data_IF_149800107614
#
_entry.id   IF_149800107614
#
_cell.length_a   1.000
_cell.length_b   1.000
_cell.length_c   1.000
_cell.angle_alpha   90.00
_cell.angle_beta   90.00
_cell.angle_gamma   90.00
#
_symmetry.space_group_name_H-M   'P 1'
#
loop_
_entity.id
_entity.type
_entity.pdbx_description
1 polymer ?
#
# COMPACT_ATOMS: atom_id res chain seq x y z
N UNK A 1 33.58 -42.98 -54.12
CA UNK A 1 33.60 -43.49 -52.39
C UNK A 1 33.01 -42.78 -51.68
N UNK A 2 31.26 -43.96 -51.94
CA UNK A 2 30.75 -44.17 -50.78
C UNK A 2 30.47 -43.89 -49.51
N UNK A 3 29.11 -43.66 -49.12
CA UNK A 3 27.79 -44.53 -48.68
C UNK A 3 26.71 -43.73 -48.72
N UNK A 4 25.70 -43.05 -48.54
CA UNK A 4 24.16 -43.73 -48.66
C UNK A 4 24.24 -44.63 -47.23
N UNK A 5 23.13 -44.31 -46.31
CA UNK A 5 22.02 -44.15 -46.58
C UNK A 5 20.72 -44.00 -45.33
N UNK A 6 19.61 -43.34 -45.85
CA UNK A 6 18.27 -44.00 -46.07
C UNK A 6 18.30 -44.94 -44.87
N UNK A 7 16.85 -44.45 -44.12
CA UNK A 7 15.41 -44.59 -44.57
C UNK A 7 14.61 -43.97 -43.33
N UNK A 8 13.86 -43.27 -44.05
CA UNK A 8 12.19 -43.22 -44.72
C UNK A 8 11.13 -43.99 -43.83
N UNK A 9 9.80 -43.04 -43.65
CA UNK A 9 8.75 -43.18 -43.39
C UNK A 9 7.63 -41.57 -43.03
N UNK A 10 7.44 -41.46 -44.68
CA UNK A 10 5.66 -41.30 -45.23
C UNK A 10 4.92 -41.49 -43.86
N UNK A 11 3.72 -40.41 -43.68
CA UNK A 11 2.69 -40.24 -44.68
C UNK A 11 1.30 -38.83 -44.34
N UNK A 12 1.81 -37.87 -44.66
CA UNK A 12 0.25 -37.30 -45.83
C UNK A 12 -1.08 -37.42 -44.75
N UNK A 13 -1.57 -36.32 -44.91
CA UNK A 13 -3.11 -35.74 -44.64
C UNK A 13 -3.94 -35.36 -43.60
N UNK A 14 -3.98 -34.11 -43.73
CA UNK A 14 -5.08 -33.48 -44.18
C UNK A 14 -6.66 -34.36 -42.86
N UNK A 15 -6.99 -33.07 -42.29
CA UNK A 15 -8.51 -33.19 -42.17
C UNK A 15 -8.84 -32.26 -41.33
N UNK A 16 -10.15 -31.09 -41.43
CA UNK A 16 -11.08 -30.34 -40.91
C UNK A 16 -12.28 -31.48 -39.98
N UNK A 17 -13.27 -31.24 -39.16
CA UNK A 17 -13.29 -31.53 -37.91
C UNK A 17 -14.62 -32.62 -37.69
N UNK A 18 -15.07 -33.44 -36.50
CA UNK A 18 -15.87 -33.68 -36.93
C UNK A 18 -16.32 -33.60 -35.05
N UNK A 19 -18.01 -32.98 -34.72
CA UNK A 19 -18.30 -33.03 -33.70
C UNK A 19 -18.12 -34.60 -32.85
N UNK A 20 -18.19 -34.69 -31.60
CA UNK A 20 -19.47 -35.43 -31.06
C UNK A 20 -18.39 -36.90 -30.33
N UNK A 21 -17.81 -36.89 -29.24
CA UNK A 21 -17.72 -38.51 -28.28
C UNK A 21 -16.63 -38.08 -26.97
N UNK A 22 -17.71 -38.17 -26.06
CA UNK A 22 -16.96 -38.06 -24.71
C UNK A 22 -16.10 -39.80 -24.98
N UNK A 23 -15.52 -39.64 -24.46
CA UNK A 23 -15.01 -41.36 -23.53
C UNK A 23 -13.88 -40.62 -22.38
N UNK A 24 -13.95 -41.54 -21.34
CA UNK A 24 -13.15 -41.14 -19.94
C UNK A 24 -11.71 -42.01 -20.40
N UNK A 25 -10.48 -41.61 -20.02
CA UNK A 25 -9.56 -42.16 -19.05
C UNK A 25 -9.39 -41.57 -18.15
N UNK A 26 -8.82 -41.58 -16.25
CA UNK A 26 -9.76 -40.91 -15.54
C UNK A 26 -8.10 -40.75 -14.85
N UNK A 27 -8.28 -39.57 -14.57
CA UNK A 27 -7.21 -38.75 -13.02
C UNK A 27 -8.48 -38.03 -12.62
N UNK A 28 -8.49 -38.34 -10.91
CA UNK A 28 -9.66 -37.77 -10.27
C UNK A 28 -8.88 -36.46 -9.73
N UNK A 29 -9.62 -35.48 -9.95
CA UNK A 29 -9.32 -34.11 -9.58
C UNK A 29 -9.12 -32.61 -10.59
N UNK A 30 -9.49 -32.16 -11.56
CA UNK A 30 -9.89 -30.92 -12.44
C UNK A 30 -11.04 -30.72 -12.25
N UNK A 31 -11.89 -29.96 -12.06
CA UNK A 31 -12.79 -29.09 -12.00
C UNK A 31 -12.76 -28.09 -13.26
N UNK A 32 -13.50 -28.31 -13.90
CA UNK A 32 -13.79 -27.42 -15.50
C UNK A 32 -14.63 -26.45 -14.78
N UNK A 33 -14.00 -24.87 -15.17
CA UNK A 33 -15.18 -24.25 -14.87
C UNK A 33 -15.64 -23.68 -16.16
N UNK A 34 -17.07 -23.52 -15.72
CA UNK A 34 -18.71 -23.30 -16.77
C UNK A 34 -18.90 -22.10 -16.25
N UNK A 35 -18.61 -21.07 -16.78
CA UNK A 35 -19.71 -19.81 -16.40
C UNK A 35 -21.25 -20.01 -16.33
N UNK A 36 -21.63 -19.96 -15.37
CA UNK A 36 -23.11 -19.26 -15.00
C UNK A 36 -23.33 -18.42 -14.20
N UNK A 37 -24.08 -17.22 -14.55
CA UNK A 37 -24.39 -16.02 -13.33
C UNK A 37 -24.96 -16.66 -11.76
N UNK A 38 -24.33 -15.74 -10.87
CA UNK A 38 -24.87 -15.51 -9.83
C UNK A 38 -24.27 -16.79 -8.62
N UNK A 39 -22.72 -16.68 -8.62
CA UNK A 39 -21.80 -17.27 -7.90
C UNK A 39 -22.41 -18.03 -6.15
N UNK A 40 -22.78 -19.15 -5.83
CA UNK A 40 -22.50 -20.09 -5.30
C UNK A 40 -22.55 -21.25 -5.07
N UNK A 41 -20.92 -22.04 -4.57
CA UNK A 41 -20.70 -22.99 -4.73
C UNK A 41 -21.31 -23.63 -2.98
N UNK A 42 -21.87 -23.83 -2.49
CA UNK A 42 -21.82 -24.55 -1.55
C UNK A 42 -21.87 -26.23 -1.71
N UNK A 43 -20.81 -26.54 -1.49
CA UNK A 43 -20.42 -28.02 -1.13
C UNK A 43 -20.49 -28.28 0.39
N UNK A 44 -21.40 -28.95 0.20
CA UNK A 44 -22.10 -29.90 1.99
C UNK A 44 -20.78 -30.77 1.95
N UNK A 45 -19.79 -31.05 3.00
CA UNK A 45 -19.08 -32.45 3.01
C UNK A 45 -19.69 -32.86 4.21
N UNK A 46 -19.92 -33.78 4.25
CA UNK A 46 -20.38 -34.81 5.11
C UNK A 46 -19.57 -35.47 5.97
N UNK A 47 -20.22 -35.22 7.21
CA UNK A 47 -19.62 -35.22 9.07
C UNK A 47 -18.77 -36.91 8.93
N UNK A 48 -17.47 -37.07 8.76
CA UNK A 48 -16.72 -38.30 9.37
C UNK A 48 -15.89 -37.31 10.68
N UNK A 49 -16.73 -37.44 11.79
CA UNK A 49 -15.79 -38.09 13.07
C UNK A 49 -14.35 -38.68 13.19
N UNK A 50 -13.36 -38.18 13.62
CA UNK A 50 -12.79 -38.29 14.33
C UNK A 50 -11.17 -36.97 14.10
N UNK A 51 -11.25 -36.62 15.75
CA UNK A 51 -10.45 -36.04 16.33
C UNK A 51 -9.10 -35.57 15.28
N UNK A 52 -9.41 -34.05 14.71
CA UNK A 52 -8.28 -33.46 14.09
C UNK A 52 -8.44 -31.83 14.53
N UNK A 53 -7.93 -31.12 14.74
CA UNK A 53 -7.52 -29.84 15.17
C UNK A 53 -7.83 -29.16 13.96
N UNK A 54 -8.55 -27.67 13.97
CA UNK A 54 -8.89 -27.28 12.77
C UNK A 54 -7.98 -26.71 12.01
N UNK A 55 -7.80 -27.29 10.74
CA UNK A 55 -6.23 -26.86 9.42
C UNK A 55 -7.08 -25.47 9.17
N UNK A 56 -6.31 -24.67 9.19
CA UNK A 56 -6.68 -23.78 8.48
C UNK A 56 -6.79 -23.50 6.93
N UNK A 57 -7.92 -23.03 6.48
CA UNK A 57 -8.12 -22.71 5.06
C UNK A 57 -7.11 -21.89 4.59
N UNK A 58 -6.05 -22.00 3.56
CA UNK A 58 -5.78 -21.03 3.31
C UNK A 58 -6.23 -20.74 2.20
N UNK A 59 -7.07 -19.25 2.45
CA UNK A 59 -7.03 -18.55 1.65
C UNK A 59 -6.53 -18.35 1.06
N UNK A 60 -5.65 -18.03 -0.88
CA UNK A 60 -4.83 -17.27 -1.23
C UNK A 60 -4.76 -15.38 -0.78
N UNK A 61 -4.88 -15.10 -0.11
CA UNK A 61 -4.22 -14.02 0.67
C UNK A 61 -3.05 -13.16 -0.80
N UNK A 62 -3.86 -11.85 -0.65
CA UNK A 62 -2.67 -10.74 -1.09
C UNK A 62 -1.10 -11.16 -0.77
N UNK A 63 0.02 -11.29 -1.40
CA UNK A 63 1.34 -11.75 -0.92
C UNK A 63 1.66 -10.99 0.19
N UNK A 64 1.68 -11.77 1.33
CA UNK A 64 1.88 -11.20 2.87
C UNK A 64 3.31 -10.34 2.69
N UNK A 65 3.32 -9.21 3.07
CA UNK A 65 4.50 -8.70 2.85
C UNK A 65 5.57 -9.38 3.60
N UNK A 66 5.47 -9.79 4.69
CA UNK A 66 6.10 -10.74 6.03
C UNK A 66 5.76 -12.36 6.05
N UNK A 67 5.77 -13.26 5.39
CA UNK A 67 5.77 -14.74 5.23
C UNK A 67 6.77 -15.30 6.54
N UNK A 68 5.76 -15.62 7.81
CA UNK A 68 6.14 -16.12 9.11
C UNK A 68 6.57 -17.44 8.64
N UNK A 69 7.58 -18.03 9.51
CA UNK A 69 7.89 -19.39 10.24
C UNK A 69 6.89 -19.77 10.84
N UNK A 70 6.57 -21.37 11.10
CA UNK A 70 5.41 -21.73 11.90
C UNK A 70 6.27 -21.58 13.26
N UNK A 71 6.85 -21.54 13.93
CA UNK A 71 7.42 -20.93 15.42
C UNK A 71 8.47 -19.96 15.01
N UNK A 72 9.59 -19.84 16.37
CA UNK A 72 10.40 -18.87 16.55
C UNK A 72 12.09 -19.88 16.55
N UNK A 73 11.56 -20.37 16.74
CA UNK A 73 12.76 -21.86 17.08
C UNK A 73 12.73 -23.10 15.61
N UNK A 74 12.13 -22.88 14.45
CA UNK A 74 12.16 -22.96 13.16
C UNK A 74 12.68 -22.46 12.43
N UNK A 75 14.17 -22.65 11.42
CA UNK A 75 14.72 -22.50 10.77
C UNK A 75 14.23 -22.72 9.40
N UNK A 76 13.35 -21.58 8.49
CA UNK A 76 13.01 -21.59 7.33
C UNK A 76 13.39 -19.92 6.37
N UNK A 77 13.94 -20.72 5.40
CA UNK A 77 14.21 -19.94 4.42
C UNK A 77 13.23 -19.28 4.09
N UNK A 78 13.92 -17.81 3.81
CA UNK A 78 13.17 -16.48 3.19
C UNK A 78 12.12 -15.93 3.90
N UNK A 79 12.05 -17.15 5.46
CA UNK A 79 10.81 -16.21 6.50
C UNK A 79 11.64 -15.51 7.47
N UNK A 80 10.06 -14.73 7.71
CA UNK A 80 10.75 -13.98 9.62
C UNK A 80 9.75 -15.37 10.35
N UNK A 81 11.33 -14.58 11.71
CA UNK A 81 10.66 -15.25 12.37
C UNK A 81 8.91 -15.30 13.15
N UNK A 82 8.40 -15.68 13.94
CA UNK A 82 7.12 -16.02 14.16
C UNK A 82 6.45 -14.45 14.35
N UNK A 83 7.31 -14.51 15.87
CA UNK A 83 6.75 -12.60 16.63
C UNK A 83 7.49 -11.43 15.66
N UNK A 84 8.86 -11.55 14.33
CA UNK A 84 9.45 -10.59 14.37
C UNK A 84 9.18 -9.75 13.05
N UNK A 85 7.63 -10.15 12.71
CA UNK A 85 6.89 -9.15 11.94
C UNK A 85 6.26 -8.30 12.49
N UNK A 86 7.21 -7.50 13.44
CA UNK A 86 6.64 -6.32 14.24
C UNK A 86 7.30 -4.84 13.84
N UNK A 87 7.47 -4.62 12.75
CA UNK A 87 8.12 -3.63 11.95
C UNK A 87 7.08 -3.19 11.09
N UNK A 88 5.99 -1.65 11.35
CA UNK A 88 5.39 -1.39 10.71
C UNK A 88 5.67 -0.32 9.94
N UNK A 89 5.50 -0.36 8.85
CA UNK A 89 5.93 1.03 8.14
C UNK A 89 4.55 0.95 6.57
N UNK A 90 3.89 2.06 6.69
CA UNK A 90 2.58 2.46 5.68
C UNK A 90 1.68 1.54 5.51
N UNK A 91 1.45 1.41 7.21
CA UNK A 91 0.17 0.48 7.34
C UNK A 91 0.98 -1.21 7.50
N UNK A 92 1.82 -1.62 6.84
CA UNK A 92 2.20 -2.96 7.03
C UNK A 92 3.03 -3.59 7.39
N UNK A 93 2.83 -4.86 7.68
CA UNK A 93 4.27 -5.32 8.58
C UNK A 93 4.98 -5.85 8.40
N UNK A 94 6.45 -5.82 8.64
CA UNK A 94 7.54 -6.37 8.06
C UNK A 94 8.57 -7.08 8.94
N UNK A 95 9.84 -8.03 8.13
CA UNK A 95 10.10 -8.71 8.95
C UNK A 95 11.69 -7.92 10.13
N UNK A 96 11.75 -7.95 11.53
CA UNK A 96 13.18 -7.49 12.17
C UNK A 96 13.83 -8.66 12.48
N UNK A 97 13.42 -9.98 12.02
CA UNK A 97 14.21 -10.52 12.31
C UNK A 97 14.20 -12.13 11.65
N UNK A 98 15.09 -12.71 10.49
CA UNK A 98 14.93 -13.85 9.76
C UNK A 98 15.39 -14.87 10.54
N UNK A 99 14.00 -15.91 10.01
CA UNK A 99 14.03 -16.96 10.83
C UNK A 99 15.29 -18.52 10.68
N UNK A 100 15.49 -18.32 9.10
CA UNK A 100 16.97 -18.99 8.98
C UNK A 100 18.16 -17.92 8.94
N UNK A 101 19.37 -18.47 9.71
CA UNK A 101 19.98 -17.12 10.25
C UNK A 101 21.49 -16.80 9.22
N UNK A 102 21.25 -17.78 8.23
CA UNK A 102 21.80 -17.20 7.27
C UNK A 102 21.54 -16.42 5.73
N UNK A 103 20.01 -16.03 5.98
CA UNK A 103 19.33 -15.04 5.39
C UNK A 103 19.57 -13.82 5.63
N UNK A 104 19.24 -13.27 4.30
CA UNK A 104 19.74 -11.45 4.85
C UNK A 104 18.36 -10.82 4.90
N UNK A 105 18.43 -9.69 5.49
CA UNK A 105 16.90 -9.00 5.69
C UNK A 105 17.20 -8.02 5.06
N UNK A 106 16.70 -7.10 4.06
CA UNK A 106 16.63 -6.56 3.54
C UNK A 106 14.83 -6.27 2.56
N UNK A 107 15.07 -4.72 2.96
CA UNK A 107 13.59 -4.47 2.52
C UNK A 107 12.40 -5.07 3.50
N UNK A 108 12.84 -4.69 4.69
CA UNK A 108 11.97 -6.01 5.61
C UNK A 108 11.63 -7.35 5.12
N UNK A 109 12.46 -7.92 4.18
CA UNK A 109 12.17 -9.14 3.69
C UNK A 109 13.09 -9.96 4.14
N UNK A 110 13.00 -11.51 4.62
CA UNK A 110 14.26 -12.37 4.40
C UNK A 110 14.53 -13.34 3.23
N UNK A 111 15.48 -13.09 2.99
CA UNK A 111 16.17 -12.87 1.38
C UNK A 111 17.43 -13.99 1.50
N UNK A 112 17.10 -15.44 0.70
CA UNK A 112 18.80 -16.53 1.01
C UNK A 112 19.59 -15.52 0.29
N UNK A 113 19.73 -14.48 -0.99
CA UNK A 113 20.86 -14.66 -1.73
C UNK A 113 20.46 -12.70 -1.91
N UNK A 114 21.65 -12.51 -1.11
CA UNK A 114 21.41 -10.31 -1.67
C UNK A 114 22.00 -10.15 -2.83
N UNK A 115 21.16 -10.05 -3.54
CA UNK A 115 21.97 -9.44 -5.16
C UNK A 115 22.71 -8.21 -5.22
N UNK A 116 22.10 -7.35 -4.41
CA UNK A 116 22.36 -5.70 -4.18
C UNK A 116 24.13 -6.20 -3.00
N UNK A 117 24.27 -7.04 -2.73
CA UNK A 117 25.36 -6.59 -0.69
C UNK A 117 24.32 -5.61 0.01
N UNK A 118 23.44 -5.65 -0.04
CA UNK A 118 22.72 -4.27 0.52
C UNK A 118 22.99 -4.36 2.51
N UNK A 119 22.79 -6.15 2.90
CA UNK A 119 22.82 -6.45 3.98
C UNK A 119 24.38 -7.17 4.32
N UNK A 120 25.00 -6.40 5.06
CA UNK A 120 26.46 -6.91 5.82
C UNK A 120 26.02 -8.13 7.30
N UNK A 121 25.86 -9.39 6.80
CA UNK A 121 25.53 -10.08 7.82
C UNK A 121 26.25 -10.12 9.17
N UNK A 122 26.16 -10.59 10.21
CA UNK A 122 27.14 -11.00 11.65
C UNK A 122 27.54 -11.62 11.01
N UNK A 123 29.21 -11.77 10.65
CA UNK A 123 29.77 -13.25 10.96
C UNK A 123 30.40 -14.10 12.16
N UNK A 124 29.62 -13.29 14.03
CA UNK A 124 29.66 -13.67 15.02
C UNK A 124 28.15 -13.31 15.44
N UNK A 125 27.99 -14.54 16.02
CA UNK A 125 26.53 -14.48 16.23
C UNK A 125 25.24 -13.95 15.22
N UNK A 126 25.49 -14.82 14.42
CA UNK A 126 24.70 -14.82 13.31
C UNK A 126 22.80 -14.68 14.13
N UNK A 127 22.42 -13.90 13.63
CA UNK A 127 20.52 -13.65 14.61
C UNK A 127 19.85 -14.15 13.02
N UNK A 128 20.20 -14.11 11.85
CA UNK A 128 19.07 -13.63 10.60
C UNK A 128 19.13 -11.78 10.47
N UNK A 129 19.78 -11.04 11.21
CA UNK A 129 19.55 -9.79 11.31
C UNK A 129 21.19 -9.29 10.85
N UNK A 130 20.94 -7.98 9.65
CA UNK A 130 22.09 -6.80 8.95
C UNK A 130 23.08 -6.45 10.38
N UNK A 131 24.32 -6.47 10.21
CA UNK A 131 25.36 -5.94 10.90
C UNK A 131 25.74 -4.63 10.58
N UNK A 132 25.48 -4.28 9.23
CA UNK A 132 25.46 -2.80 8.92
C UNK A 132 24.92 -3.03 7.22
N UNK A 133 24.63 -2.24 6.73
CA UNK A 133 24.48 -1.66 5.00
C UNK A 133 25.57 -1.29 4.48
N UNK A 134 24.85 -1.55 2.96
CA UNK A 134 25.68 -0.49 1.64
C UNK A 134 25.32 0.56 1.23
N UNK A 135 25.66 1.38 1.00
CA UNK A 135 25.56 2.64 0.33
C UNK A 135 24.43 2.43 -0.31
N UNK A 136 23.38 3.58 -0.08
CA UNK A 136 22.26 3.62 -0.37
C UNK A 136 20.92 3.13 0.34
N UNK A 137 21.33 2.14 1.50
CA UNK A 137 20.64 1.45 2.25
C UNK A 137 20.52 2.42 3.97
N UNK A 138 19.95 1.91 4.49
CA UNK A 138 20.21 2.03 5.60
C UNK A 138 19.87 1.05 6.64
N UNK A 139 20.34 0.81 8.18
CA UNK A 139 20.15 -0.30 8.68
C UNK A 139 18.30 0.69 9.50
N UNK A 140 17.77 -0.47 9.85
CA UNK A 140 16.60 -0.04 10.56
C UNK A 140 16.04 -1.60 11.24
N UNK A 141 15.71 -1.37 12.74
CA UNK A 141 15.30 -2.94 13.37
C UNK A 141 15.80 -4.05 12.50
N UNK A 142 16.85 -3.70 13.40
CA UNK A 142 17.80 -5.35 12.32
C UNK A 142 18.08 -5.38 10.66
N UNK A 143 17.13 -4.46 9.81
CA UNK A 143 17.23 -4.68 8.37
C UNK A 143 18.01 -3.53 7.88
N UNK A 144 18.40 -4.05 6.72
CA UNK A 144 18.87 -2.99 5.34
C UNK A 144 17.48 -2.69 4.43
N UNK A 145 17.39 -1.19 4.63
CA UNK A 145 16.15 -0.82 3.85
C UNK A 145 17.07 0.41 3.07
N UNK A 146 16.09 0.69 1.60
CA UNK A 146 16.72 1.01 0.85
C UNK A 146 15.90 2.71 0.63
N UNK A 147 16.92 3.53 0.80
CA UNK A 147 16.22 5.33 0.76
C UNK A 147 15.56 5.52 -0.75
N UNK A 148 15.27 6.07 -0.59
CA UNK A 148 14.24 6.57 -1.99
C UNK A 148 13.74 5.50 -2.36
N UNK A 149 13.48 4.14 -2.12
CA UNK A 149 12.63 3.13 -2.66
C UNK A 149 11.82 2.69 -1.30
N UNK A 150 10.39 2.19 -1.87
CA UNK A 150 9.84 1.78 -0.80
C UNK A 150 9.84 0.18 -0.44
N UNK A 151 10.25 -0.15 1.43
CA UNK A 151 9.44 0.43 2.28
C UNK A 151 10.43 1.86 3.11
N UNK A 152 11.92 1.51 2.58
CA UNK A 152 12.78 2.41 3.25
C UNK A 152 12.33 4.01 3.18
N UNK A 153 12.07 4.47 1.90
CA UNK A 153 11.65 6.02 1.84
C UNK A 153 10.23 6.63 2.37
N UNK A 154 9.47 5.62 3.42
CA UNK A 154 8.98 5.95 4.39
C UNK A 154 8.93 6.49 5.57
N UNK A 155 10.65 6.19 5.68
CA UNK A 155 11.54 6.27 6.80
C UNK A 155 12.63 7.18 6.71
N UNK A 156 13.25 6.49 5.36
CA UNK A 156 14.72 7.62 5.43
C UNK A 156 14.65 8.37 3.58
N UNK A 157 14.89 9.20 3.42
CA UNK A 157 15.25 10.39 2.40
C UNK A 157 16.30 9.84 1.78
N UNK A 158 17.39 10.10 2.19
CA UNK A 158 18.79 9.73 2.23
C UNK A 158 19.37 9.25 3.20
N UNK A 159 20.19 8.11 2.46
CA UNK A 159 20.90 7.17 3.66
C UNK A 159 22.54 7.37 2.85
N UNK A 160 23.84 7.18 3.60
CA UNK A 160 24.76 7.37 3.65
C UNK A 160 25.93 6.37 4.32
N UNK A 161 26.92 5.23 4.08
CA UNK A 161 27.35 4.90 4.91
C UNK A 161 27.21 4.08 5.86
N UNK A 162 25.21 3.13 4.77
CA UNK A 162 24.47 2.43 5.75
C UNK A 162 23.36 3.00 6.85
N UNK A 163 24.00 4.51 7.39
CA UNK A 163 22.71 5.15 7.80
C UNK A 163 22.53 5.81 7.30
N UNK A 164 20.38 6.45 8.01
CA UNK A 164 20.19 7.57 7.38
C UNK A 164 20.64 8.70 8.06
N UNK A 165 20.44 9.66 7.19
CA UNK A 165 21.19 10.83 7.10
C UNK A 165 19.60 11.93 6.89
N UNK A 166 19.03 11.83 6.21
CA UNK A 166 17.62 13.06 6.48
C UNK A 166 16.32 11.54 7.11
N UNK A 167 16.01 11.77 7.73
CA UNK A 167 14.80 11.10 8.24
C UNK A 167 13.53 12.19 7.84
N UNK A 168 12.40 10.76 7.12
CA UNK A 168 10.90 11.66 6.97
C UNK A 168 10.89 12.10 7.77
N UNK A 169 10.48 11.60 8.87
CA UNK A 169 9.70 12.16 10.39
C UNK A 169 10.28 13.14 10.05
N UNK A 170 11.11 13.69 10.46
CA UNK A 170 12.01 14.90 11.10
C UNK A 170 12.32 15.83 10.36
N UNK A 171 12.38 15.88 8.93
CA UNK A 171 13.45 15.93 7.70
C UNK A 171 14.65 16.14 8.28
N UNK A 172 15.50 15.55 9.07
CA UNK A 172 16.55 16.01 9.80
C UNK A 172 17.54 14.76 10.01
N UNK A 173 19.18 14.91 10.03
CA UNK A 173 19.52 14.46 10.45
C UNK A 173 19.71 13.25 11.60
N UNK A 174 19.18 11.65 11.70
CA UNK A 174 19.29 11.54 13.22
C UNK A 174 21.13 11.60 13.98
N UNK A 175 21.51 11.99 13.45
CA UNK A 175 22.85 11.84 13.73
C UNK A 175 23.71 10.31 14.36
N UNK A 176 23.25 9.23 13.15
CA UNK A 176 23.44 7.89 13.50
C UNK A 176 22.96 7.63 14.33
N UNK A 177 21.67 7.48 14.85
CA UNK A 177 20.76 7.22 15.84
C UNK A 177 19.55 6.64 14.38
N UNK A 178 18.24 5.97 14.94
CA UNK A 178 17.41 5.86 14.31
C UNK A 178 16.29 6.63 14.64
N UNK A 179 15.77 6.97 12.87
CA UNK A 179 14.46 7.94 12.73
C UNK A 179 13.63 8.00 13.85
N UNK A 180 12.89 8.88 14.11
CA UNK A 180 12.39 8.88 15.46
C UNK A 180 10.49 8.59 15.02
N UNK A 181 9.55 7.64 15.38
CA UNK A 181 8.59 7.49 15.30
C UNK A 181 8.26 8.77 15.82
N UNK A 182 7.22 9.38 14.89
CA UNK A 182 5.94 10.26 15.18
C UNK A 182 4.64 9.90 16.14
N UNK A 183 4.70 11.03 16.97
CA UNK A 183 3.17 11.01 17.67
C UNK A 183 1.81 10.52 16.73
N UNK A 184 0.98 9.73 17.28
CA UNK A 184 0.09 9.52 16.75
C UNK A 184 -0.85 10.57 15.63
N UNK A 185 -1.21 10.02 14.23
CA UNK A 185 -1.79 11.44 13.74
C UNK A 185 -0.87 12.24 13.47
N UNK A 186 0.50 12.08 13.58
CA UNK A 186 1.56 13.27 12.80
C UNK A 186 2.22 12.71 11.79
N UNK A 187 2.69 13.44 10.77
CA UNK A 187 3.55 12.52 9.52
C UNK A 187 5.00 13.93 9.66
N UNK A 188 5.09 14.19 10.26
CA UNK A 188 6.61 15.50 10.89
C UNK A 188 6.27 15.72 12.16
N UNK A 189 7.30 15.65 12.98
CA UNK A 189 7.72 15.65 14.25
C UNK A 189 9.28 16.12 14.52
N UNK A 190 9.11 16.51 15.19
CA UNK A 190 10.56 17.39 15.71
C UNK A 190 11.31 16.70 17.67
N UNK A 191 12.12 16.73 17.87
CA UNK A 191 12.29 16.81 18.84
C UNK A 191 11.96 14.88 19.57
N UNK A 192 12.28 14.83 20.90
CA UNK A 192 12.41 13.16 21.40
C UNK A 192 11.48 12.84 22.81
N UNK A 193 10.97 11.59 22.55
CA UNK A 193 10.11 11.37 23.42
C UNK A 193 8.82 11.95 24.07
N UNK A 194 8.58 12.23 24.70
CA UNK A 194 7.27 13.18 25.69
C UNK A 194 7.82 14.64 25.14
N UNK A 195 8.92 14.94 24.97
CA UNK A 195 9.10 16.20 24.24
C UNK A 195 8.97 16.58 22.14
N UNK A 196 8.08 15.34 22.12
CA UNK A 196 8.23 15.80 20.33
C UNK A 196 6.61 16.59 20.54
N UNK A 197 7.41 17.29 19.32
CA UNK A 197 6.00 18.41 18.52
C UNK A 197 5.75 17.81 17.05
N UNK A 198 4.46 18.37 17.06
CA UNK A 198 4.25 18.04 15.44
C UNK A 198 4.17 19.01 14.52
N UNK A 199 4.95 18.86 13.58
CA UNK A 199 4.60 19.71 12.65
C UNK A 199 3.92 19.92 11.33
N UNK A 200 3.37 18.76 11.31
CA UNK A 200 2.60 18.54 10.08
C UNK A 200 1.55 17.28 10.33
N UNK A 201 0.26 17.30 10.13
CA UNK A 201 -0.47 15.85 10.60
C UNK A 201 -0.70 15.00 9.40
N UNK A 202 -1.23 14.23 10.15
CA UNK A 202 -1.66 13.06 9.02
C UNK A 202 -2.91 13.57 7.86
N UNK A 203 -3.69 13.36 7.09
CA UNK A 203 -5.29 13.50 6.60
C UNK A 203 -6.17 12.97 7.57
N UNK A 204 -7.38 13.87 8.01
CA UNK A 204 -8.08 13.30 9.28
C UNK A 204 -7.65 13.59 10.42
N UNK A 205 -6.98 14.74 10.62
CA UNK A 205 -6.29 14.72 11.51
C UNK A 205 -6.25 16.73 11.51
N UNK A 206 -6.43 17.45 12.67
CA UNK A 206 -5.74 19.04 12.54
C UNK A 206 -4.68 19.29 13.73
N UNK A 207 -4.05 20.04 13.30
CA UNK A 207 -3.15 20.51 14.03
C UNK A 207 -3.73 21.90 15.29
N UNK A 208 -3.01 21.03 16.56
CA UNK A 208 -3.50 22.67 17.41
C UNK A 208 -2.61 23.23 17.81
N UNK A 209 -2.72 23.94 18.67
CA UNK A 209 -2.17 25.11 19.13
C UNK A 209 -0.44 24.15 19.73
N UNK A 210 -0.80 23.67 20.67
CA UNK A 210 0.17 22.93 21.13
C UNK A 210 0.96 22.23 20.30
N UNK A 211 0.94 22.52 18.99
CA UNK A 211 1.44 20.92 18.02
C UNK A 211 1.13 19.74 18.01
N UNK A 212 0.35 19.47 18.38
CA UNK A 212 -0.36 18.30 18.82
C UNK A 212 -1.38 18.05 17.64
N UNK A 213 -1.32 16.99 16.82
CA UNK A 213 -2.61 16.35 15.82
C UNK A 213 -3.75 15.60 16.74
N UNK A 214 -4.78 15.98 16.60
CA UNK A 214 -6.41 15.65 17.42
C UNK A 214 -7.35 15.57 16.01
N UNK A 215 -7.90 14.07 15.66
CA UNK A 215 -8.98 13.26 14.96
C UNK A 215 -9.74 14.58 14.32
N UNK A 216 -10.33 14.90 13.40
CA UNK A 216 -11.27 15.66 13.18
C UNK A 216 -13.03 15.65 13.48
N UNK A 217 -12.98 14.24 13.60
CA UNK A 217 -14.05 13.65 14.26
C UNK A 217 -13.94 13.87 16.31
N UNK A 218 -13.04 14.33 16.48
CA UNK A 218 -13.00 14.69 18.15
C UNK A 218 -12.80 16.06 18.71
N UNK A 219 -13.92 16.13 19.53
CA UNK A 219 -13.38 17.65 20.49
C UNK A 219 -11.81 17.93 21.29
N UNK A 220 -11.64 18.60 21.12
CA UNK A 220 -10.20 19.62 21.57
C UNK A 220 -10.64 21.07 22.44
N UNK A 221 -10.65 21.06 23.54
CA UNK A 221 -11.21 21.98 24.66
C UNK A 221 -11.87 23.00 23.64
N UNK A 222 -11.67 23.69 22.77
CA UNK A 222 -12.37 25.17 22.37
C UNK A 222 -12.88 24.66 20.83
N UNK A 223 -11.70 23.33 20.69
CA UNK A 223 -12.19 23.02 18.61
C UNK A 223 -13.31 21.71 18.68
N UNK A 224 -14.58 21.91 18.00
CA UNK A 224 -15.36 20.78 18.33
C UNK A 224 -15.39 20.05 16.73
N UNK A 225 -15.16 18.50 17.02
CA UNK A 225 -14.93 17.67 16.05
C UNK A 225 -16.36 17.93 14.69
N UNK A 226 -15.79 17.29 14.08
CA UNK A 226 -17.32 17.43 13.04
C UNK A 226 -16.83 15.19 12.03
N UNK A 227 -18.23 14.91 12.49
CA UNK A 227 -17.95 13.36 12.73
C UNK A 227 -17.99 13.01 10.76
N UNK A 228 -17.55 11.92 11.03
CA UNK A 228 -17.53 11.59 9.49
C UNK A 228 -16.34 12.61 8.22
N UNK A 229 -15.81 13.59 8.66
CA UNK A 229 -14.78 14.36 8.57
C UNK A 229 -13.52 13.23 8.27
N UNK A 230 -12.96 13.40 6.72
CA UNK A 230 -11.80 12.63 6.40
C UNK A 230 -10.73 13.57 6.26
N UNK A 231 -10.89 15.34 6.06
CA UNK A 231 -10.00 16.55 5.86
C UNK A 231 -10.60 17.74 6.32
N UNK A 232 -9.81 18.00 7.77
CA UNK A 232 -10.50 19.13 7.95
C UNK A 232 -9.04 20.45 8.46
N UNK A 233 -9.70 21.63 8.87
CA UNK A 233 -8.58 22.65 9.44
C UNK A 233 -9.21 22.98 10.98
N UNK A 234 -7.88 23.27 11.61
CA UNK A 234 -8.87 24.06 13.00
C UNK A 234 -9.63 25.65 12.37
N UNK A 235 -10.61 26.02 13.60
CA UNK A 235 -10.82 27.27 13.22
C UNK A 235 -10.03 28.62 13.51
N UNK A 236 -10.09 29.35 12.77
CA UNK A 236 -9.70 31.06 12.85
C UNK A 236 -9.39 31.51 14.11
N UNK A 237 -10.51 31.75 14.58
CA UNK A 237 -11.27 32.48 15.77
C UNK A 237 -12.17 31.54 17.01
N UNK A 238 -11.62 30.58 17.87
CA UNK A 238 -11.93 29.80 18.64
C UNK A 238 -12.55 30.82 19.97
N UNK A 239 -13.31 29.70 20.58
CA UNK A 239 -14.22 28.26 20.05
C UNK A 239 -15.35 27.92 18.72
N UNK A 240 -15.08 26.80 17.84
CA UNK A 240 -15.77 26.26 17.04
C UNK A 240 -15.41 25.55 16.42
N UNK A 241 -16.08 25.10 15.37
CA UNK A 241 -16.01 23.67 14.81
C UNK A 241 -15.05 23.46 14.19
N UNK A 242 -14.03 22.72 13.89
CA UNK A 242 -12.83 22.15 12.22
C UNK A 242 -13.78 22.60 11.50
N UNK A 243 -13.11 23.23 10.12
CA UNK A 243 -13.78 23.43 9.00
C UNK A 243 -13.64 22.16 8.03
N UNK A 244 -14.88 21.41 7.94
CA UNK A 244 -14.63 19.87 6.89
C UNK A 244 -14.55 20.03 5.17
N UNK A 245 -13.54 19.57 5.08
CA UNK A 245 -13.26 19.93 3.29
C UNK A 245 -13.85 18.84 2.56
N UNK A 246 -13.67 17.71 3.45
CA UNK A 246 -13.93 16.06 2.69
C UNK A 246 -14.82 15.63 3.48
N UNK A 247 -16.14 14.61 3.68
CA UNK A 247 -16.65 14.29 4.44
C UNK A 247 -16.85 12.77 3.84
N UNK A 248 -16.71 11.16 4.74
CA UNK A 248 -17.29 10.06 3.95
C UNK A 248 -18.74 10.10 3.68
N UNK A 249 -18.87 10.14 2.52
CA UNK A 249 -20.43 9.94 2.17
C UNK A 249 -20.53 8.32 2.67
N UNK A 250 -21.59 8.79 3.72
CA UNK A 250 -22.64 7.10 3.70
C UNK A 250 -22.46 6.48 2.66
N UNK A 251 -21.80 5.15 2.86
CA UNK A 251 -22.22 3.97 1.52
C UNK A 251 -23.82 4.23 1.20
N UNK A 252 -24.24 4.84 0.01
CA UNK A 252 -25.66 5.32 -0.28
C UNK A 252 -26.30 3.69 -0.58
N UNK A 253 -26.96 3.27 0.63
CA UNK A 253 -27.71 1.59 0.33
C UNK A 253 -28.86 2.09 -0.64
N UNK A 254 -28.57 1.03 -1.55
CA UNK A 254 -29.63 0.90 -2.97
C UNK A 254 -30.90 1.06 -2.43
N UNK A 255 -31.67 1.29 -1.62
CA UNK A 255 -32.72 1.24 -0.87
C UNK A 255 -34.01 1.95 -0.44
N UNK A 256 -33.35 3.45 -0.57
CA UNK A 256 -34.72 4.34 0.12
C UNK A 256 -35.36 5.64 -0.93
N UNK A 257 -36.65 5.76 -1.40
CA UNK A 257 -36.58 7.19 -2.00
C UNK A 257 -36.89 7.98 -0.55
N UNK A 258 -36.31 8.54 0.27
CA UNK A 258 -37.09 9.75 0.74
C UNK A 258 -35.61 10.44 1.17
N UNK A 259 -35.74 12.16 1.01
CA UNK A 259 -35.57 13.44 1.71
C UNK A 259 -34.62 13.09 2.76
N UNK A 260 -33.62 13.92 3.01
CA UNK A 260 -33.19 15.15 3.90
C UNK A 260 -32.12 15.55 3.57
N UNK A 261 -33.01 16.57 3.27
CA UNK A 261 -31.29 18.38 3.33
C UNK A 261 -30.25 18.07 4.51
N UNK A 262 -29.15 18.62 3.38
CA UNK A 262 -27.90 18.65 4.24
C UNK A 262 -26.61 19.87 3.06
N UNK A 263 -28.00 20.73 2.16
CA UNK A 263 -27.49 21.13 1.52
C UNK A 263 -26.31 22.23 1.79
N UNK A 264 -24.95 21.49 1.40
CA UNK A 264 -23.69 22.79 1.39
C UNK A 264 -24.28 23.94 0.73
N UNK A 265 -24.11 25.12 0.75
CA UNK A 265 -24.67 26.66 0.29
C UNK A 265 -24.37 26.76 -0.88
N UNK A 266 -25.29 26.00 -2.31
CA UNK A 266 -25.08 26.34 -3.39
C UNK A 266 -24.79 28.00 -4.49
N UNK A 267 -23.85 28.38 -3.74
CA UNK A 267 -23.82 30.05 -4.03
C UNK A 267 -23.02 30.62 -4.67
N UNK A 268 -22.29 30.04 -6.03
CA UNK A 268 -22.04 30.60 -6.96
C UNK A 268 -21.24 30.13 -8.02
N UNK A 269 -21.79 28.71 -8.69
CA UNK A 269 -21.30 27.89 -9.77
C UNK A 269 -22.85 28.33 -11.00
N UNK A 270 -23.08 29.36 -11.00
CA UNK A 270 -23.77 29.93 -12.28
C UNK A 270 -23.77 31.04 -12.22
N UNK A 271 -22.38 31.14 -13.46
CA UNK A 271 -22.30 32.22 -13.90
C UNK A 271 -20.96 31.87 -15.02
N UNK A 272 -20.47 31.05 -15.22
CA UNK A 272 -18.65 31.14 -15.72
C UNK A 272 -18.88 30.93 -17.49
N UNK A 273 -20.30 30.39 -17.95
CA UNK A 273 -20.67 30.04 -19.30
C UNK A 273 -20.77 31.00 -19.94
N UNK A 274 -21.34 32.16 -19.88
CA UNK A 274 -21.58 33.13 -20.28
C UNK A 274 -20.70 34.18 -20.65
N UNK A 275 -19.74 35.00 -19.77
CA UNK A 275 -18.23 35.54 -19.94
C UNK A 275 -17.77 34.65 -21.11
N UNK A 276 -17.57 33.66 -21.43
CA UNK A 276 -16.30 32.91 -22.35
C UNK A 276 -16.99 32.74 -23.52
N UNK A 277 -18.55 32.97 -23.81
CA UNK A 277 -18.86 32.86 -24.99
C UNK A 277 -19.22 34.37 -25.58
N UNK A 278 -19.42 35.26 -24.83
CA UNK A 278 -19.33 36.78 -24.79
C UNK A 278 -18.00 37.08 -25.25
N UNK A 279 -17.12 36.95 -24.85
CA UNK A 279 -15.61 37.59 -25.17
C UNK A 279 -15.03 36.48 -26.30
N UNK A 280 -15.70 35.15 -26.99
CA UNK A 280 -15.26 34.76 -28.02
C UNK A 280 -16.07 35.22 -29.08
N UNK A 281 -17.04 35.22 -28.67
CA UNK A 281 -18.13 36.16 -29.96
C UNK A 281 -17.90 37.64 -30.26
N UNK A 282 -17.62 38.37 -28.80
CA UNK A 282 -16.42 39.72 -29.46
C UNK A 282 -15.85 39.45 -30.18
N UNK A 283 -14.86 38.39 -30.08
CA UNK A 283 -13.54 39.03 -30.80
C UNK A 283 -13.57 38.40 -31.84
N UNK A 284 -14.50 37.31 -32.61
CA UNK A 284 -14.82 36.46 -33.98
C UNK A 284 -15.45 37.70 -34.50
N UNK A 285 -16.65 38.46 -33.81
CA UNK A 285 -16.94 39.71 -34.33
C UNK A 285 -16.32 41.18 -34.62
N UNK A 286 -15.45 41.63 -34.03
CA UNK A 286 -14.48 42.58 -34.24
C UNK A 286 -13.25 41.90 -34.94
N UNK A 287 -12.94 40.65 -35.03
CA UNK A 287 -12.11 40.30 -36.35
C UNK A 287 -12.45 40.65 -37.78
N UNK A 288 -13.93 39.49 -37.86
CA UNK A 288 -15.15 39.48 -39.24
C UNK A 288 -15.34 41.62 -39.27
N UNK A 289 -15.52 42.19 -38.35
CA UNK A 289 -15.74 43.61 -38.56
C UNK A 289 -14.06 44.07 -39.45
N UNK A 290 -13.24 44.10 -38.50
CA UNK A 290 -11.88 44.36 -38.90
C UNK A 290 -11.24 44.19 -40.20
N UNK A 291 -11.62 43.14 -40.65
CA UNK A 291 -11.27 42.02 -42.13
C UNK A 291 -12.04 42.23 -43.17
N UNK A 292 -13.04 42.78 -43.01
CA UNK A 292 -14.03 42.93 -44.06
C UNK A 292 -14.09 44.76 -44.14
N UNK A 293 -14.30 45.35 -43.28
CA UNK A 293 -14.25 47.04 -43.59
C UNK A 293 -12.82 47.73 -43.69
N UNK A 294 -11.92 47.22 -42.73
CA UNK A 294 -10.25 47.99 -42.82
C UNK A 294 -9.53 47.69 -44.06
N UNK A 295 -10.27 47.03 -45.36
CA UNK A 295 -9.65 47.11 -46.67
C UNK A 295 -9.90 47.03 -47.64
#
# INVERSE_FOLDING_TARGET
>A
VVSQLRSIHRTTQRLHPPLGGCYSVGAVGSGVCREAGDGACVGYAEENKTDRTPARVRVASAEETCPKATDDSTEEQGKCKSTKCDVMIGGNSYCSQCSLETDHLVDGKCVATDAANACIAKTSAADGTCRSCAQGYFLHRGGCYKAGAFPGNAICTTATGGSCTMCVSSGADPKGQSCPACPAGCSKCSGSGSSQTCSECLAGYYKTSANTCVKCDKDDSNIKGVPNCVSCAPPTTPPGPVTCYVTQEPTVDPTDPSVNKGGLPSGTIAGISVAVIVVVGGLVGFLCWWFVCYR
#
